data_IF_222425989700
#
_entry.id   IF_222425989700
#
_cell.length_a   1.000
_cell.length_b   1.000
_cell.length_c   1.000
_cell.angle_alpha   90.00
_cell.angle_beta   90.00
_cell.angle_gamma   90.00
#
_symmetry.space_group_name_H-M   'P 1'
#
loop_
_entity.id
_entity.type
_entity.pdbx_description
1 polymer ?
#
# COMPACT_ATOMS: atom_id res chain seq x y z
N UNK A 1 -5.74 -14.47 -3.74
CA UNK A 1 -5.88 -14.83 -2.53
C UNK A 1 -4.94 -16.18 -1.81
N UNK A 2 -5.40 -16.95 -1.57
CA UNK A 2 -5.23 -18.16 -0.51
C UNK A 2 -6.57 -18.83 -0.43
N UNK A 3 -7.07 -19.77 -0.41
CA UNK A 3 -8.15 -20.31 -0.30
C UNK A 3 -8.85 -20.49 0.68
N UNK A 4 -10.08 -19.90 1.04
CA UNK A 4 -10.33 -19.47 2.38
C UNK A 4 -12.11 -20.32 2.47
N UNK A 5 -12.86 -20.86 3.74
CA UNK A 5 -13.80 -21.27 3.38
C UNK A 5 -14.86 -20.23 4.24
N UNK A 6 -16.34 -20.24 3.85
CA UNK A 6 -17.49 -19.80 4.17
C UNK A 6 -16.96 -19.22 5.98
N UNK A 7 -17.29 -20.29 6.55
CA UNK A 7 -16.70 -20.58 7.74
C UNK A 7 -16.04 -19.51 8.95
N UNK A 8 -14.59 -19.33 8.01
CA UNK A 8 -13.33 -18.73 8.13
C UNK A 8 -13.85 -17.10 7.69
N UNK A 9 -14.58 -16.72 6.82
CA UNK A 9 -15.01 -16.22 6.27
C UNK A 9 -16.21 -15.13 7.06
N UNK A 10 -17.34 -16.02 7.36
CA UNK A 10 -18.21 -15.99 8.52
C UNK A 10 -17.39 -15.36 9.81
N UNK A 11 -16.77 -16.03 10.77
CA UNK A 11 -15.66 -15.56 11.70
C UNK A 11 -15.21 -14.40 11.15
N UNK A 12 -13.97 -13.27 10.33
CA UNK A 12 -13.72 -12.39 10.28
C UNK A 12 -14.62 -11.44 9.85
N UNK A 13 -15.64 -11.53 9.30
CA UNK A 13 -16.59 -10.43 9.38
C UNK A 13 -17.67 -10.57 10.40
N UNK A 14 -17.78 -11.13 11.02
CA UNK A 14 -18.57 -11.31 12.27
C UNK A 14 -19.96 -11.81 12.24
N UNK A 15 -20.35 -11.60 11.09
CA UNK A 15 -21.79 -12.23 10.04
C UNK A 15 -22.63 -12.93 10.47
N UNK A 16 -23.93 -12.94 9.81
CA UNK A 16 -24.54 -13.88 10.19
C UNK A 16 -25.30 -15.09 9.14
N UNK A 17 -24.70 -16.14 8.65
CA UNK A 17 -24.85 -16.82 7.95
C UNK A 17 -26.54 -17.44 7.29
N UNK A 18 -27.15 -16.43 6.14
CA UNK A 18 -28.33 -16.56 6.00
C UNK A 18 -28.51 -18.16 5.29
N UNK A 19 -27.53 -18.51 4.46
CA UNK A 19 -28.06 -19.84 3.55
C UNK A 19 -26.24 -20.15 3.32
N UNK A 20 -26.42 -21.60 2.95
CA UNK A 20 -25.39 -21.71 2.41
C UNK A 20 -24.54 -22.52 3.03
N UNK A 21 -23.25 -23.39 2.29
CA UNK A 21 -22.62 -24.32 3.40
C UNK A 21 -20.87 -23.66 3.64
N UNK A 22 -21.48 -23.68 5.43
CA UNK A 22 -19.88 -23.09 5.66
C UNK A 22 -18.42 -24.10 5.54
N UNK A 23 -18.28 -24.87 4.50
CA UNK A 23 -17.07 -25.76 3.87
C UNK A 23 -16.99 -25.36 2.53
N UNK A 24 -17.91 -24.73 2.18
CA UNK A 24 -17.71 -24.05 0.81
C UNK A 24 -16.60 -23.04 0.77
N UNK A 25 -15.53 -23.19 -0.36
CA UNK A 25 -14.13 -22.58 -0.37
C UNK A 25 -14.46 -21.14 -1.63
N UNK A 26 -13.78 -20.25 -0.98
CA UNK A 26 -13.84 -18.97 -1.56
C UNK A 26 -12.26 -18.69 -1.84
N UNK A 27 -12.24 -18.39 -3.60
CA UNK A 27 -10.72 -18.28 -3.83
C UNK A 27 -10.43 -17.01 -4.35
N UNK A 28 -11.42 -15.95 -3.82
CA UNK A 28 -11.24 -14.69 -3.98
C UNK A 28 -12.75 -13.61 -3.57
N UNK A 29 -12.36 -12.50 -4.00
CA UNK A 29 -13.33 -11.37 -3.10
C UNK A 29 -13.63 -9.83 -4.23
N UNK A 30 -14.66 -10.10 -4.97
CA UNK A 30 -14.89 -8.97 -5.86
C UNK A 30 -15.84 -7.81 -4.93
N UNK A 31 -15.82 -6.67 -5.42
CA UNK A 31 -16.88 -5.13 -5.35
C UNK A 31 -17.20 -5.05 -6.35
N UNK A 32 -16.81 -5.53 -7.45
CA UNK A 32 -17.85 -5.48 -9.01
C UNK A 32 -17.73 -6.31 -9.51
N UNK A 33 -19.52 -6.34 -9.68
CA UNK A 33 -20.35 -6.87 -10.25
C UNK A 33 -19.65 -7.67 -11.75
N UNK A 34 -19.27 -6.96 -12.57
CA UNK A 34 -18.98 -6.66 -13.71
C UNK A 34 -17.63 -7.56 -14.01
N UNK A 35 -16.44 -7.69 -12.84
CA UNK A 35 -15.20 -8.20 -13.31
C UNK A 35 -15.50 -9.48 -12.33
N UNK A 36 -16.34 -9.76 -11.49
CA UNK A 36 -16.15 -10.76 -10.80
C UNK A 36 -16.39 -12.48 -11.13
N UNK A 37 -15.28 -13.26 -11.06
CA UNK A 37 -15.07 -14.62 -11.54
C UNK A 37 -15.78 -15.80 -10.58
N UNK A 38 -15.79 -17.02 -11.02
CA UNK A 38 -15.94 -18.42 -10.46
C UNK A 38 -14.94 -18.17 -9.08
N UNK A 39 -15.78 -18.67 -7.84
CA UNK A 39 -15.16 -18.53 -6.89
C UNK A 39 -14.76 -17.56 -5.78
N UNK A 40 -15.49 -16.13 -6.42
CA UNK A 40 -15.24 -15.26 -5.56
C UNK A 40 -16.65 -15.11 -4.63
N UNK A 41 -16.42 -14.02 -3.59
CA UNK A 41 -16.92 -13.77 -2.92
C UNK A 41 -17.76 -12.27 -3.63
N UNK A 42 -18.92 -11.57 -3.59
CA UNK A 42 -18.99 -10.63 -4.20
C UNK A 42 -19.70 -9.51 -2.79
N UNK A 43 -18.73 -8.42 -2.50
CA UNK A 43 -18.57 -7.48 -1.17
C UNK A 43 -19.68 -6.44 -2.02
N UNK A 44 -21.12 -6.30 -1.87
CA UNK A 44 -21.97 -4.62 -2.35
C UNK A 44 -21.12 -3.59 -1.59
N UNK A 45 -20.45 -2.62 -2.19
CA UNK A 45 -20.44 -1.67 -1.42
C UNK A 45 -21.62 -0.05 -2.34
N UNK A 46 -21.91 0.18 -0.97
CA UNK A 46 -22.87 1.61 -1.14
C UNK A 46 -21.51 3.15 -1.30
N UNK A 47 -22.17 3.38 -2.54
CA UNK A 47 -21.45 4.81 -3.31
C UNK A 47 -22.51 5.70 -3.15
N UNK A 48 -21.96 7.18 -3.40
CA UNK A 48 -22.96 8.58 -3.26
C UNK A 48 -24.08 8.09 -3.72
N UNK A 49 -23.66 7.67 -5.13
CA UNK A 49 -24.82 7.48 -6.43
C UNK A 49 -25.53 6.31 -6.90
N UNK A 50 -25.19 5.14 -5.94
CA UNK A 50 -25.15 3.91 -6.37
C UNK A 50 -25.03 2.73 -5.15
N UNK A 51 -26.23 1.99 -4.94
CA UNK A 51 -26.24 0.98 -3.85
C UNK A 51 -25.94 -0.74 -4.53
N UNK A 52 -24.61 -1.27 -4.49
CA UNK A 52 -23.90 -1.98 -4.57
C UNK A 52 -25.07 -3.27 -4.78
N UNK A 53 -25.97 -3.47 -3.64
CA UNK A 53 -26.93 -4.74 -3.27
C UNK A 53 -27.46 -5.01 -3.84
N UNK A 54 -27.90 -3.80 -5.54
CA UNK A 54 -29.00 -3.88 -6.39
C UNK A 54 -28.65 -5.08 -7.29
N UNK A 55 -26.91 -5.64 -7.19
CA UNK A 55 -25.97 -5.59 -8.25
C UNK A 55 -25.52 -7.18 -7.46
N UNK A 56 -26.14 -7.81 -6.46
CA UNK A 56 -26.04 -8.68 -5.90
C UNK A 56 -26.30 -10.29 -7.05
N UNK A 57 -27.93 -9.90 -7.24
CA UNK A 57 -28.60 -11.33 -8.37
C UNK A 57 -26.97 -11.20 -9.80
N UNK A 58 -26.93 -10.08 -10.27
CA UNK A 58 -25.83 -9.90 -11.30
C UNK A 58 -24.54 -10.50 -10.73
N UNK A 59 -24.35 -10.40 -9.74
CA UNK A 59 -22.92 -10.86 -9.36
C UNK A 59 -22.65 -12.18 -9.38
N UNK A 60 -23.88 -13.07 -8.53
CA UNK A 60 -23.90 -13.93 -8.73
C UNK A 60 -24.55 -15.19 -9.64
N UNK A 61 -25.18 -14.60 -11.12
CA UNK A 61 -25.30 -14.97 -12.71
C UNK A 61 -24.05 -14.83 -12.59
N UNK A 62 -22.90 -14.06 -12.73
CA UNK A 62 -21.82 -13.72 -13.36
C UNK A 62 -20.97 -14.79 -13.02
N UNK A 63 -21.15 -15.70 -11.30
CA UNK A 63 -20.41 -16.64 -10.63
C UNK A 63 -20.12 -16.16 -9.98
N UNK A 64 -20.25 -15.37 -8.96
CA UNK A 64 -20.12 -14.83 -7.43
C UNK A 64 -20.73 -16.33 -6.88
N UNK A 65 -19.64 -16.98 -5.81
CA UNK A 65 -20.11 -18.24 -4.87
C UNK A 65 -20.78 -17.79 -3.87
N UNK A 66 -21.25 -16.58 -3.51
CA UNK A 66 -21.77 -16.07 -2.88
C UNK A 66 -21.48 -14.42 -2.30
N UNK A 67 -22.45 -13.69 -1.27
CA UNK A 67 -22.50 -12.39 -1.11
C UNK A 67 -22.01 -12.61 -0.01
N UNK A 68 -21.45 -11.47 1.02
CA UNK A 68 -22.24 -10.02 1.77
C UNK A 68 -23.25 -9.37 1.31
N UNK A 69 -23.80 -9.03 2.58
CA UNK A 69 -25.33 -8.28 2.17
C UNK A 69 -25.59 -7.24 3.07
N UNK A 70 -26.00 -5.97 3.65
CA UNK A 70 -26.37 -5.72 4.80
C UNK A 70 -27.96 -5.21 4.73
N UNK A 71 -28.16 -5.25 3.61
CA UNK A 71 -29.45 -5.35 2.67
C UNK A 71 -29.84 -6.77 2.03
N UNK A 72 -30.59 -7.53 2.60
CA UNK A 72 -30.69 -8.99 2.44
C UNK A 72 -31.64 -9.13 1.08
N UNK A 73 -31.53 -9.82 0.14
CA UNK A 73 -32.41 -9.76 -1.06
C UNK A 73 -33.59 -10.45 -0.59
N UNK A 74 -34.33 -10.04 -1.93
CA UNK A 74 -35.73 -11.00 -1.74
C UNK A 74 -35.82 -12.23 -1.59
N UNK A 75 -34.73 -12.82 -2.91
CA UNK A 75 -34.55 -14.28 -3.18
C UNK A 75 -32.92 -14.39 -2.74
N UNK A 76 -32.97 -15.65 -1.94
CA UNK A 76 -31.49 -16.14 -1.83
C UNK A 76 -31.76 -17.51 -2.98
N UNK A 77 -30.59 -17.28 -4.15
CA UNK A 77 -30.29 -18.28 -5.14
C UNK A 77 -29.71 -20.34 -3.98
N UNK A 78 -30.54 -21.03 -4.66
CA UNK A 78 -30.13 -22.13 -4.47
C UNK A 78 -28.58 -22.61 -4.47
N UNK A 79 -27.68 -23.26 -4.03
CA UNK A 79 -26.43 -23.47 -3.85
C UNK A 79 -25.48 -23.06 -3.81
N UNK A 80 -25.68 -21.27 -2.82
CA UNK A 80 -25.05 -20.06 -2.87
C UNK A 80 -25.11 -19.57 -1.43
N UNK A 81 -23.92 -19.01 -0.68
CA UNK A 81 -24.53 -18.35 0.18
C UNK A 81 -24.01 -17.41 0.56
N UNK A 82 -25.01 -16.62 1.50
CA UNK A 82 -25.13 -14.89 1.88
C UNK A 82 -25.01 -15.09 3.23
N UNK A 83 -24.20 -13.72 3.63
CA UNK A 83 -23.66 -14.01 4.75
C UNK A 83 -24.32 -12.58 5.30
N UNK A 84 -24.88 -11.95 6.07
CA UNK A 84 -25.69 -10.48 6.28
C UNK A 84 -24.43 -10.24 7.27
N UNK A 85 -24.37 -8.58 7.01
CA UNK A 85 -23.22 -7.94 8.00
C UNK A 85 -23.92 -6.47 8.29
N UNK A 86 -23.66 -5.88 8.94
CA UNK A 86 -24.00 -4.26 9.58
C UNK A 86 -23.34 -3.39 8.73
N UNK A 87 -22.46 -3.20 7.52
CA UNK A 87 -21.71 -2.79 6.61
C UNK A 87 -20.89 -3.29 5.90
N UNK A 88 -21.00 -3.50 4.44
CA UNK A 88 -20.38 -4.36 3.98
C UNK A 88 -18.53 -3.82 4.01
N UNK A 89 -18.62 -2.31 3.81
CA UNK A 89 -17.05 -1.58 3.70
C UNK A 89 -16.82 -1.81 5.10
N UNK A 90 -17.07 -1.77 6.16
CA UNK A 90 -16.56 -2.41 7.39
C UNK A 90 -16.01 -4.13 7.29
N UNK A 91 -16.60 -5.07 7.12
CA UNK A 91 -16.64 -6.42 6.23
C UNK A 91 -15.47 -6.40 5.67
N UNK A 92 -15.39 -6.02 4.58
CA UNK A 92 -14.21 -6.22 3.67
C UNK A 92 -13.07 -5.29 4.78
N UNK A 93 -13.00 -4.60 5.67
CA UNK A 93 -11.86 -4.27 6.76
C UNK A 93 -11.66 -5.24 7.04
N UNK A 94 -12.42 -5.57 8.15
CA UNK A 94 -11.98 -6.81 8.71
C UNK A 94 -11.47 -8.20 8.23
N UNK A 95 -12.38 -8.57 7.08
CA UNK A 95 -12.05 -9.59 6.55
C UNK A 95 -10.46 -9.39 5.81
N UNK A 96 -10.23 -8.21 5.64
CA UNK A 96 -8.87 -7.97 4.96
C UNK A 96 -7.84 -7.96 5.97
N UNK A 97 -8.13 -7.67 7.39
CA UNK A 97 -7.21 -7.30 8.52
C UNK A 97 -7.09 -8.59 9.23
N UNK A 98 -8.47 -9.76 9.25
CA UNK A 98 -8.10 -11.05 9.29
C UNK A 98 -6.86 -11.63 8.43
N UNK A 99 -7.18 -11.67 6.95
CA UNK A 99 -6.64 -11.87 6.09
C UNK A 99 -5.00 -12.10 6.15
N UNK A 100 -4.31 -10.73 6.46
CA UNK A 100 -3.55 -10.63 6.56
C UNK A 100 -2.81 -11.22 7.89
N UNK A 101 -3.46 -11.26 8.43
CA UNK A 101 -2.71 -11.68 10.06
C UNK A 101 -2.74 -13.06 9.66
N UNK A 102 -2.56 -13.67 8.98
CA UNK A 102 -2.46 -15.02 8.18
C UNK A 102 -1.12 -14.87 8.24
N UNK A 103 -0.15 -13.98 7.93
CA UNK A 103 1.10 -13.81 6.65
C UNK A 103 2.00 -13.25 7.91
N UNK A 104 3.33 -14.23 8.13
CA UNK A 104 4.47 -13.32 9.32
C UNK A 104 5.51 -12.91 8.24
N UNK A 105 5.42 -11.89 7.42
CA UNK A 105 6.47 -11.32 6.27
C UNK A 105 6.51 -9.59 6.91
N UNK A 106 7.56 -9.12 6.63
CA UNK A 106 7.44 -7.60 6.73
C UNK A 106 6.58 -6.87 6.09
N UNK A 107 6.31 -6.00 6.90
CA UNK A 107 5.06 -4.80 6.19
C UNK A 107 5.17 -3.57 6.18
N UNK A 108 5.69 -2.88 4.80
CA UNK A 108 6.05 -1.61 4.99
C UNK A 108 4.68 -1.12 4.45
N UNK A 109 4.42 -0.16 5.00
CA UNK A 109 3.12 1.13 5.03
C UNK A 109 3.87 2.32 4.37
N UNK A 110 3.38 2.86 3.39
CA UNK A 110 3.77 4.39 2.94
C UNK A 110 2.76 5.53 2.67
N UNK A 111 2.97 6.75 3.20
CA UNK A 111 1.56 7.81 3.00
C UNK A 111 2.76 9.31 2.99
N UNK A 112 2.31 10.00 2.94
CA UNK A 112 2.84 11.71 2.66
C UNK A 112 1.94 12.64 1.94
N UNK A 113 2.63 13.31 1.47
CA UNK A 113 1.44 14.46 0.70
C UNK A 113 1.75 14.06 -0.80
N UNK A 114 3.38 14.36 -1.51
CA UNK A 114 3.32 13.51 -2.34
C UNK A 114 4.59 12.74 -2.26
N UNK A 115 4.99 11.81 -3.55
CA UNK A 115 5.66 11.08 -3.46
C UNK A 115 5.38 9.57 -3.23
N UNK A 116 4.45 9.63 -2.80
CA UNK A 116 4.08 8.10 -2.24
C UNK A 116 3.91 7.25 -3.24
N UNK A 117 3.93 6.62 -4.29
CA UNK A 117 3.34 5.89 -5.32
C UNK A 117 5.25 6.24 -5.59
N UNK A 118 5.91 6.88 -5.91
CA UNK A 118 7.54 6.91 -6.17
C UNK A 118 7.93 5.88 -5.05
N UNK A 119 7.84 6.44 -3.51
CA UNK A 119 8.69 6.03 -2.74
C UNK A 119 8.12 4.55 -2.54
N UNK A 120 6.94 3.84 -2.68
CA UNK A 120 6.72 2.20 -3.08
C UNK A 120 6.84 1.66 -3.87
N UNK A 121 6.90 2.17 -4.98
CA UNK A 121 7.95 1.54 -5.82
C UNK A 121 8.65 1.51 -6.03
N UNK A 122 10.00 2.84 -5.18
CA UNK A 122 11.21 2.34 -5.61
C UNK A 122 11.65 1.21 -4.09
N UNK A 123 11.08 1.72 -3.18
CA UNK A 123 11.04 0.31 -2.24
C UNK A 123 10.62 -1.08 -2.51
N UNK A 124 9.45 -1.03 -3.48
CA UNK A 124 8.69 -2.35 -4.16
C UNK A 124 10.17 -2.76 -4.71
N UNK A 125 10.82 -2.29 -5.65
CA UNK A 125 12.01 -2.22 -6.11
C UNK A 125 13.25 -2.90 -6.36
N UNK A 126 13.81 -2.17 -4.61
CA UNK A 126 14.85 -2.66 -3.66
C UNK A 126 14.49 -4.12 -3.42
N UNK A 127 13.47 -4.38 -2.51
CA UNK A 127 13.15 -5.32 -2.08
C UNK A 127 12.79 -6.66 -2.62
N UNK A 128 12.52 -6.06 -4.39
CA UNK A 128 11.78 -7.09 -5.29
C UNK A 128 13.23 -7.93 -5.80
N UNK A 129 14.52 -7.60 -5.18
CA UNK A 129 15.59 -8.28 -5.40
C UNK A 129 15.82 -9.39 -4.88
N UNK A 130 15.54 -9.16 -3.79
CA UNK A 130 15.49 -10.56 -2.95
C UNK A 130 14.37 -11.15 -1.82
N UNK A 131 13.36 -10.57 -2.21
CA UNK A 131 12.15 -10.90 -1.62
C UNK A 131 11.16 -11.07 -2.93
N UNK A 132 10.48 -11.90 -2.74
CA UNK A 132 8.66 -11.84 -3.65
C UNK A 132 8.02 -10.96 -3.08
N UNK A 133 7.41 -9.59 -3.28
CA UNK A 133 7.16 -8.56 -2.39
C UNK A 133 5.64 -8.11 -3.28
N UNK A 134 5.00 -8.15 -2.73
CA UNK A 134 3.52 -7.87 -3.19
C UNK A 134 3.36 -6.38 -2.72
N UNK A 135 2.81 -5.44 -3.43
CA UNK A 135 2.47 -3.97 -3.20
C UNK A 135 1.14 -3.48 -3.98
N UNK A 136 1.09 -2.42 -3.22
CA UNK A 136 0.00 -1.47 -3.65
C UNK A 136 -0.05 -1.41 -5.56
N UNK A 137 -0.85 -1.73 -6.00
CA UNK A 137 -1.24 -1.38 -7.55
C UNK A 137 -1.99 -0.31 -8.03
N UNK A 138 -1.55 0.67 -9.01
CA UNK A 138 -2.30 2.12 -9.31
C UNK A 138 -2.48 2.56 -7.76
N UNK A 139 -3.58 2.96 -8.11
CA UNK A 139 -4.08 3.81 -6.12
C UNK A 139 -4.61 3.79 -5.72
N UNK A 140 -4.97 2.52 -5.23
CA UNK A 140 -5.67 1.22 -4.54
C UNK A 140 -5.07 1.96 -3.16
N UNK A 141 -5.24 2.83 -2.63
CA UNK A 141 -4.40 3.54 -1.61
C UNK A 141 -5.29 4.17 -0.42
N UNK A 142 -7.25 3.43 -0.81
CA UNK A 142 -7.95 4.02 0.23
C UNK A 142 -8.54 2.65 0.74
N UNK A 143 -10.27 3.09 1.80
CA UNK A 143 -10.68 2.50 2.20
C UNK A 143 -11.36 0.83 1.43
N UNK A 144 -11.27 0.83 0.28
CA UNK A 144 -11.23 -0.30 -0.89
C UNK A 144 -10.40 -0.55 -1.49
N UNK A 145 -9.22 0.03 -1.81
CA UNK A 145 -8.41 -0.36 -2.46
C UNK A 145 -6.87 -0.98 -1.45
N UNK A 146 -6.79 -0.55 -0.25
CA UNK A 146 -5.98 -1.22 0.61
C UNK A 146 -6.44 -2.51 0.59
N UNK A 147 -7.73 -2.71 1.26
CA UNK A 147 -8.35 -4.00 1.50
C UNK A 147 -8.16 -5.32 0.32
N UNK A 148 -8.19 -4.81 -1.16
CA UNK A 148 -8.05 -5.42 -1.76
C UNK A 148 -6.64 -5.81 -2.42
N UNK A 149 -5.57 -4.72 -1.83
CA UNK A 149 -4.44 -5.20 -1.81
C UNK A 149 -3.83 -6.42 -0.92
N UNK A 150 -4.30 -6.43 0.15
CA UNK A 150 -4.48 -7.15 1.25
C UNK A 150 -4.34 -8.21 0.97
N UNK A 151 -5.75 -8.57 0.40
CA UNK A 151 -6.34 -9.83 -0.19
C UNK A 151 -5.87 -10.38 -1.34
N UNK A 152 -4.32 -9.46 -2.18
CA UNK A 152 -4.20 -10.62 -3.22
C UNK A 152 -2.62 -11.14 -2.50
N UNK A 153 -2.30 -11.22 -1.19
CA UNK A 153 -1.12 -12.25 -0.42
C UNK A 153 -1.82 -13.48 -1.18
N UNK A 154 -0.37 -14.04 -0.81
CA UNK A 154 0.01 -15.14 -1.07
C UNK A 154 0.99 -15.60 -0.51
N UNK A 155 1.14 -17.30 -0.08
CA UNK A 155 2.37 -17.87 0.34
C UNK A 155 3.80 -17.77 -0.03
N UNK A 156 3.90 -17.38 -1.29
CA UNK A 156 4.51 -16.99 -2.17
C UNK A 156 5.14 -15.62 -1.40
N UNK A 157 4.55 -14.80 -1.52
CA UNK A 157 4.81 -13.25 -0.79
C UNK A 157 6.18 -13.66 0.44
N UNK A 158 6.62 -12.90 0.61
CA UNK A 158 8.31 -12.49 1.47
C UNK A 158 8.62 -11.38 2.15
N UNK A 159 7.54 -10.21 1.63
CA UNK A 159 7.08 -8.80 1.60
C UNK A 159 5.73 -8.27 1.52
N UNK A 160 5.87 -7.01 1.70
CA UNK A 160 4.61 -6.09 1.02
C UNK A 160 4.72 -4.59 1.31
N UNK A 161 4.57 -4.06 0.25
CA UNK A 161 4.37 -2.17 0.64
C UNK A 161 3.19 -2.00 0.46
N UNK A 162 2.61 -1.14 1.35
CA UNK A 162 1.29 -0.76 1.20
C UNK A 162 1.26 0.44 0.78
N UNK A 163 0.70 1.03 -0.12
CA UNK A 163 0.48 2.65 -0.52
C UNK A 163 -0.69 3.20 0.90
N UNK A 164 -1.03 4.07 1.30
CA UNK A 164 -2.25 4.58 2.08
C UNK A 164 -1.83 6.49 1.76
N UNK A 165 -3.52 6.52 1.56
CA UNK A 165 -3.91 7.96 1.57
C UNK A 165 -4.85 8.53 1.89
N UNK A 166 -5.24 9.57 2.15
CA UNK A 166 -6.26 9.97 2.91
C UNK A 166 -6.46 11.96 2.23
N UNK A 167 -7.60 12.12 2.63
CA UNK A 167 -8.10 13.35 2.48
C UNK A 167 -8.64 13.65 3.83
N UNK A 168 -9.02 13.13 5.05
CA UNK A 168 -9.80 13.51 5.89
C UNK A 168 -8.48 12.74 7.36
N UNK A 169 -8.62 13.30 8.75
CA UNK A 169 -8.56 12.68 9.59
C UNK A 169 -8.41 11.26 10.06
N UNK A 170 -8.10 10.74 10.47
CA UNK A 170 -8.64 9.25 10.64
C UNK A 170 -8.42 7.93 9.99
N UNK A 171 -8.60 8.21 8.90
CA UNK A 171 -8.36 7.37 7.41
C UNK A 171 -7.04 6.71 7.40
N UNK A 172 -5.89 6.84 7.55
CA UNK A 172 -4.24 6.54 8.08
C UNK A 172 -4.96 5.23 8.97
N UNK A 173 -5.01 6.08 10.15
CA UNK A 173 -5.50 5.10 11.08
C UNK A 173 -6.13 3.95 10.85
N UNK A 174 -7.71 4.71 9.85
CA UNK A 174 -8.36 3.08 9.74
C UNK A 174 -7.67 1.97 8.61
N UNK A 175 -6.49 2.32 8.06
CA UNK A 175 -5.88 1.75 6.85
C UNK A 175 -4.56 1.14 7.65
N UNK A 176 -4.29 1.59 8.77
CA UNK A 176 -2.91 1.23 9.65
C UNK A 176 -3.46 0.21 10.24
N UNK A 177 -4.76 -0.08 10.95
CA UNK A 177 -5.75 -0.88 11.64
C UNK A 177 -5.66 -2.17 10.46
N UNK A 178 -5.35 -2.58 9.46
CA UNK A 178 -5.68 -3.97 8.21
C UNK A 178 -3.99 -3.87 8.29
N UNK A 179 -3.55 -3.20 7.81
CA UNK A 179 -1.80 -3.16 7.61
C UNK A 179 -0.82 -3.64 8.63
N UNK A 180 -0.75 -3.20 10.10
CA UNK A 180 -0.24 -3.09 11.20
C UNK A 180 1.07 -3.12 10.62
N UNK A 181 1.78 -2.20 10.73
CA UNK A 181 3.53 -2.39 9.50
C UNK A 181 4.23 -2.72 10.76
N UNK A 182 5.53 -3.41 10.02
CA UNK A 182 6.88 -3.28 10.73
C UNK A 182 7.85 -2.15 10.61
N UNK A 183 7.21 -1.76 9.27
CA UNK A 183 8.29 0.02 8.77
C UNK A 183 7.15 0.41 8.59
N UNK A 184 7.04 2.09 9.07
CA UNK A 184 5.64 2.82 9.04
C UNK A 184 7.15 4.13 7.86
N UNK A 185 6.22 4.68 6.68
CA UNK A 185 7.06 5.72 6.03
C UNK A 185 6.32 7.12 5.59
N UNK A 186 7.11 8.30 6.03
CA UNK A 186 6.17 9.02 5.59
C UNK A 186 7.19 10.11 4.90
N UNK A 187 6.88 10.32 3.56
CA UNK A 187 7.90 10.87 2.40
C UNK A 187 7.49 12.79 2.51
N UNK A 188 6.63 13.11 2.80
CA UNK A 188 6.38 14.70 3.23
C UNK A 188 5.07 15.25 3.60
N UNK A 189 5.41 16.04 4.50
CA UNK A 189 4.30 17.27 4.88
C UNK A 189 3.88 18.36 3.99
N UNK A 190 3.44 18.19 2.97
CA UNK A 190 2.82 19.75 2.20
C UNK A 190 1.27 20.38 2.49
N UNK A 191 0.98 20.77 1.42
CA UNK A 191 -0.71 21.59 1.47
C UNK A 191 -1.43 20.79 1.62
N UNK A 192 -1.29 19.47 0.42
CA UNK A 192 -2.63 18.37 0.05
C UNK A 192 -2.93 18.39 0.96
N UNK A 193 -4.72 18.70 0.39
CA UNK A 193 -5.96 18.15 1.50
C UNK A 193 -6.10 19.43 2.30
N UNK A 194 -5.57 21.04 2.61
CA UNK A 194 -5.24 21.67 3.32
C UNK A 194 -6.37 22.09 3.21
N UNK A 195 -7.54 22.26 2.66
CA UNK A 195 -9.23 22.49 2.60
C UNK A 195 -9.67 21.78 3.63
N UNK A 196 -9.55 20.15 3.64
CA UNK A 196 -10.42 19.75 4.46
C UNK A 196 -9.72 19.99 5.90
N UNK A 197 -8.58 19.82 6.08
CA UNK A 197 -7.56 19.58 7.79
C UNK A 197 -6.96 20.54 8.30
N UNK A 198 -7.03 22.08 7.29
CA UNK A 198 -7.16 23.21 7.72
C UNK A 198 -5.36 23.83 8.12
N UNK A 199 -4.31 22.97 8.37
CA UNK A 199 -3.52 23.54 8.48
C UNK A 199 -2.54 22.31 8.12
N UNK A 200 -0.74 22.47 7.63
CA UNK A 200 -0.13 22.10 7.70
C UNK A 200 0.31 21.07 8.57
N UNK A 201 -0.05 21.92 9.95
CA UNK A 201 -0.04 20.63 11.13
C UNK A 201 -0.66 19.86 11.58
N UNK A 202 -2.13 19.93 10.79
CA UNK A 202 -2.94 19.18 10.82
C UNK A 202 -3.13 18.00 9.77
N UNK A 203 -2.39 18.30 8.71
CA UNK A 203 -1.93 17.49 7.93
C UNK A 203 -0.83 16.50 8.22
N UNK A 204 0.13 17.05 9.45
CA UNK A 204 1.57 15.93 10.17
C UNK A 204 0.33 15.04 10.73
N UNK A 205 -0.27 15.52 11.82
CA UNK A 205 -1.03 15.05 13.19
C UNK A 205 -1.91 13.90 12.26
N UNK A 206 -2.88 13.72 11.02
CA UNK A 206 -2.84 12.97 10.33
C UNK A 206 -2.35 11.85 9.84
N UNK A 207 -1.46 12.25 9.13
CA UNK A 207 -0.24 11.29 8.51
C UNK A 207 0.36 10.62 9.89
N UNK A 208 0.63 11.17 10.63
CA UNK A 208 1.64 10.59 11.92
C UNK A 208 0.54 9.40 12.59
N UNK A 209 -0.52 9.32 12.21
CA UNK A 209 -1.54 8.24 12.77
C UNK A 209 -1.17 6.43 11.89
N UNK A 210 0.11 6.89 10.79
CA UNK A 210 0.46 5.57 10.68
C UNK A 210 1.24 5.10 11.78
N UNK A 211 1.72 5.44 13.02
CA UNK A 211 2.59 5.25 13.92
C UNK A 211 1.72 4.54 15.25
N UNK A 212 0.34 5.02 15.10
CA UNK A 212 -0.49 4.42 15.65
C UNK A 212 -0.52 2.86 15.67
N UNK A 213 -0.19 2.40 14.40
CA UNK A 213 -0.41 0.83 14.17
C UNK A 213 0.90 0.27 14.10
N UNK A 214 2.24 0.88 14.32
CA UNK A 214 3.52 0.26 14.09
C UNK A 214 3.38 0.04 15.44
N UNK A 215 4.60 -1.24 14.74
CA UNK A 215 4.52 -2.67 15.88
C UNK A 215 5.72 -1.71 16.95
N UNK A 216 5.74 -1.78 18.09
CA UNK A 216 6.59 -1.26 18.99
C UNK A 216 8.19 -1.63 19.03
N UNK A 217 8.45 -2.47 18.10
CA UNK A 217 9.77 -2.86 18.06
C UNK A 217 10.13 -2.05 16.43
N UNK A 218 9.40 -1.59 15.38
CA UNK A 218 9.06 -1.21 14.08
C UNK A 218 9.82 -0.23 13.77
N UNK A 219 9.66 0.33 12.56
CA UNK A 219 10.50 1.24 11.64
C UNK A 219 10.44 2.77 11.76
N UNK A 220 10.45 3.77 12.26
CA UNK A 220 9.76 4.87 11.50
C UNK A 220 11.07 5.28 10.32
N UNK A 221 10.59 5.66 9.07
CA UNK A 221 11.40 6.41 8.06
C UNK A 221 10.52 7.94 7.66
N UNK A 222 11.69 8.61 7.96
CA UNK A 222 10.84 10.04 7.58
C UNK A 222 11.86 11.02 6.68
N UNK A 223 11.19 11.88 6.25
CA UNK A 223 11.60 13.09 5.22
C UNK A 223 12.88 13.95 6.32
N UNK A 224 14.18 13.78 6.15
CA UNK A 224 14.96 14.56 7.25
C UNK A 224 15.14 16.09 6.92
N UNK A 225 14.66 16.04 5.60
CA UNK A 225 14.54 17.83 4.98
C UNK A 225 13.32 18.32 5.12
N UNK A 226 12.41 17.40 6.19
CA UNK A 226 10.88 18.27 6.12
C UNK A 226 10.77 18.73 7.33
N UNK A 227 10.85 20.13 7.78
CA UNK A 227 10.53 20.44 8.67
C UNK A 227 9.66 20.11 10.04
N UNK A 228 8.33 19.63 9.04
CA UNK A 228 7.39 19.38 10.30
C UNK A 228 7.62 18.03 10.75
N UNK A 229 8.37 16.88 10.03
CA UNK A 229 8.65 15.70 10.30
C UNK A 229 9.93 15.68 11.31
N UNK A 230 10.46 16.61 11.03
CA UNK A 230 11.87 16.97 11.76
C UNK A 230 11.05 17.03 13.53
N UNK A 231 10.34 17.47 14.07
CA UNK A 231 9.29 17.86 14.82
C UNK A 231 8.98 16.12 15.54
N UNK A 232 8.41 15.36 14.89
CA UNK A 232 8.17 14.01 15.21
C UNK A 232 9.06 13.40 16.05
N UNK A 233 8.80 13.01 17.46
CA UNK A 233 9.21 12.47 18.33
C UNK A 233 8.76 10.24 18.53
N UNK A 234 9.19 9.73 18.33
CA UNK A 234 8.76 8.51 18.58
C UNK A 234 9.39 7.30 19.56
N UNK A 235 8.92 6.55 20.23
CA UNK A 235 9.37 5.48 21.19
C UNK A 235 10.08 4.73 20.21
N UNK A 236 9.72 4.20 18.62
CA UNK A 236 10.55 3.39 17.81
C UNK A 236 11.31 4.06 17.54
N UNK A 237 12.21 3.25 17.13
CA UNK A 237 13.47 3.37 16.17
C UNK A 237 13.06 3.96 14.73
N UNK A 238 13.70 5.62 14.52
CA UNK A 238 13.29 6.20 13.62
C UNK A 238 14.75 6.67 12.95
N UNK A 239 14.50 6.76 11.52
CA UNK A 239 15.46 6.78 10.63
C UNK A 239 15.34 8.12 9.90
N UNK A 240 15.99 9.57 9.97
CA UNK A 240 15.58 10.51 8.76
C UNK A 240 16.80 10.41 7.51
N UNK A 241 15.86 10.14 6.42
CA UNK A 241 16.68 10.09 5.07
C UNK A 241 16.51 11.89 4.78
N UNK A 242 17.86 12.32 4.07
CA UNK A 242 17.76 13.18 3.25
C UNK A 242 18.86 13.97 2.72
N UNK A 243 19.41 14.80 2.39
CA UNK A 243 20.81 15.71 2.12
C UNK A 243 21.11 16.30 3.50
N UNK A 244 20.56 16.93 3.81
CA UNK A 244 21.25 17.67 4.95
C UNK A 244 22.01 16.96 5.87
N UNK A 245 22.60 17.30 7.18
CA UNK A 245 24.28 16.71 7.81
C UNK A 245 23.32 15.53 8.94
N UNK A 246 22.08 16.64 9.37
CA UNK A 246 21.69 15.28 10.41
C UNK A 246 20.85 14.40 10.05
N UNK A 247 20.78 13.69 9.18
CA UNK A 247 19.82 13.01 8.52
C UNK A 247 20.69 11.23 9.02
N UNK A 248 20.29 10.79 9.09
CA UNK A 248 20.56 9.52 9.75
C UNK A 248 21.26 8.67 8.40
N UNK A 249 20.68 8.85 7.39
CA UNK A 249 20.29 8.30 5.88
C UNK A 249 20.67 9.38 5.38
N UNK A 250 22.40 9.59 4.54
CA UNK A 250 22.38 11.08 3.78
C UNK A 250 22.42 10.64 2.34
N UNK A 251 22.10 11.51 1.58
CA UNK A 251 22.19 11.39 0.44
C UNK A 251 23.20 12.81 0.12
N UNK A 252 24.56 12.05 -0.36
CA UNK A 252 25.53 12.85 -1.24
C UNK A 252 25.88 12.95 -3.02
N UNK A 253 26.52 13.41 -3.09
CA UNK A 253 27.63 13.24 -4.62
C UNK A 253 25.91 12.83 -5.49
N UNK A 254 25.19 14.14 -5.49
CA UNK A 254 24.11 14.00 -6.41
C UNK A 254 24.64 14.66 -7.99
N UNK A 255 24.25 13.21 -9.24
CA UNK A 255 24.30 13.60 -10.17
C UNK A 255 22.99 13.66 -11.12
N UNK A 256 22.96 14.67 -11.17
CA UNK A 256 21.65 15.24 -12.40
C UNK A 256 22.25 14.87 -14.09
N UNK A 257 21.33 13.26 -14.47
CA UNK A 257 21.83 12.97 -15.56
C UNK A 257 20.99 13.38 -16.92
N UNK A 258 20.06 14.42 -16.01
CA UNK A 258 18.71 15.19 -17.30
C UNK A 258 17.83 13.57 -17.31
N UNK A 259 17.44 13.65 -18.94
CA UNK A 259 16.17 11.89 -19.16
C UNK A 259 17.12 10.98 -18.63
N UNK A 260 18.60 10.82 -18.70
CA UNK A 260 18.93 9.62 -18.17
C UNK A 260 19.07 9.30 -17.00
N UNK A 261 18.06 9.85 -15.85
CA UNK A 261 18.77 9.85 -14.65
C UNK A 261 19.02 10.36 -13.64
N UNK A 262 19.62 10.09 -12.68
CA UNK A 262 19.94 10.82 -11.31
C UNK A 262 21.01 9.67 -10.58
N UNK A 263 22.28 9.86 -10.45
CA UNK A 263 23.51 9.42 -9.75
C UNK A 263 23.53 9.75 -8.25
N UNK A 264 23.37 9.03 -7.27
CA UNK A 264 24.19 9.65 -5.22
C UNK A 264 24.47 8.75 -5.34
N UNK A 265 25.08 9.03 -4.37
CA UNK A 265 26.02 8.09 -2.70
C UNK A 265 24.93 8.25 -2.07
N UNK A 266 24.37 7.17 -1.28
CA UNK A 266 23.56 7.23 -0.11
C UNK A 266 24.55 6.71 1.13
N UNK A 267 24.65 7.41 2.17
CA UNK A 267 25.66 6.73 3.36
C UNK A 267 24.38 6.39 4.65
N UNK A 268 24.42 5.89 4.78
CA UNK A 268 24.05 5.37 6.60
C UNK A 268 25.02 4.76 7.80
N UNK A 269 24.68 4.24 9.07
CA UNK A 269 25.74 4.20 9.56
C UNK A 269 26.13 2.88 9.45
N UNK A 270 26.31 2.13 8.54
CA UNK A 270 26.77 0.82 8.65
C UNK A 270 27.39 0.90 6.69
N UNK A 271 27.02 1.35 5.95
CA UNK A 271 27.33 0.98 4.78
C UNK A 271 27.38 2.43 3.80
N UNK A 272 28.04 2.59 2.64
CA UNK A 272 27.73 3.39 1.19
C UNK A 272 27.48 2.42 0.10
N UNK A 273 25.93 2.90 -0.18
CA UNK A 273 25.42 2.78 -1.67
C UNK A 273 25.80 3.93 -2.73
N UNK A 274 26.12 3.12 -4.10
CA UNK A 274 26.25 3.96 -5.14
C UNK A 274 24.83 3.72 -6.11
N UNK A 275 23.92 4.45 -6.06
CA UNK A 275 23.00 4.72 -6.36
C UNK A 275 22.64 4.68 -8.27
N UNK A 276 22.03 4.36 -8.96
CA UNK A 276 21.71 4.88 -9.85
C UNK A 276 20.09 4.57 -10.50
N UNK A 277 19.32 5.84 -10.71
CA UNK A 277 17.99 5.66 -10.49
C UNK A 277 17.68 6.45 -12.39
N UNK A 278 17.09 5.33 -12.85
CA UNK A 278 17.26 5.17 -14.42
C UNK A 278 15.67 6.45 -14.82
N UNK A 279 15.40 7.31 -13.84
CA UNK A 279 14.53 8.39 -14.17
C UNK A 279 14.47 9.90 -13.66
N UNK A 280 14.75 10.73 -14.47
CA UNK A 280 14.92 12.49 -14.01
C UNK A 280 14.43 12.62 -12.81
N UNK A 281 14.87 13.88 -12.58
CA UNK A 281 14.22 14.18 -11.06
C UNK A 281 15.10 14.41 -9.83
N UNK A 282 15.42 15.23 -9.68
CA UNK A 282 16.60 15.45 -8.35
C UNK A 282 15.52 14.89 -6.76
N UNK A 283 14.35 15.52 -6.90
CA UNK A 283 13.44 14.18 -5.60
C UNK A 283 13.97 12.90 -5.88
N UNK A 284 13.99 12.47 -6.71
CA UNK A 284 13.82 10.74 -6.49
C UNK A 284 14.97 10.18 -5.52
N UNK A 285 15.87 10.95 -4.98
CA UNK A 285 17.19 10.52 -4.22
C UNK A 285 16.76 10.29 -2.61
N UNK A 286 15.37 11.23 -2.53
CA UNK A 286 14.71 10.91 -1.03
C UNK A 286 14.16 9.39 -1.10
N UNK A 287 13.18 8.71 -2.33
CA UNK A 287 12.89 7.79 -2.23
C UNK A 287 13.74 6.90 -2.03
N UNK A 288 15.07 7.00 -2.92
CA UNK A 288 16.12 6.11 -3.20
C UNK A 288 16.84 5.94 -1.66
N UNK A 289 16.57 6.65 -0.95
CA UNK A 289 17.55 7.08 0.61
C UNK A 289 16.98 5.96 1.40
N UNK A 290 15.14 6.31 1.18
CA UNK A 290 14.17 5.27 2.18
C UNK A 290 14.52 4.09 1.95
N UNK A 291 14.47 3.78 0.53
CA UNK A 291 14.70 2.51 0.08
C UNK A 291 15.90 1.66 0.68
N UNK A 292 16.87 2.21 0.39
CA UNK A 292 18.04 1.90 0.72
C UNK A 292 18.12 1.60 2.43
N UNK A 293 17.33 2.58 3.01
CA UNK A 293 17.92 2.08 4.69
C UNK A 293 16.46 0.85 5.25
N UNK A 294 15.13 0.88 3.86
CA UNK A 294 14.64 -0.49 4.72
C UNK A 294 15.37 -1.57 3.75
N UNK A 295 15.37 -1.77 2.84
CA UNK A 295 16.70 -2.68 2.52
C UNK A 295 17.85 -3.46 3.03
N UNK A 296 18.32 -2.48 3.50
CA UNK A 296 19.66 -2.78 4.74
C UNK A 296 18.96 -3.16 6.12
N UNK A 297 17.60 -2.78 6.65
CA UNK A 297 16.81 -2.78 7.85
C UNK A 297 16.46 -4.66 7.50
N UNK A 298 15.98 -4.52 6.15
CA UNK A 298 16.00 -5.81 6.55
C UNK A 298 16.78 -7.19 5.39
N UNK A 299 17.97 -6.75 5.52
CA UNK A 299 19.29 -7.46 5.61
C UNK A 299 19.46 -8.02 4.04
N UNK A 300 19.24 -7.05 3.18
CA UNK A 300 19.77 -6.61 1.49
C UNK A 300 20.80 -6.27 1.78
N UNK A 301 21.59 -7.08 1.18
CA UNK A 301 23.25 -6.54 0.36
C UNK A 301 23.56 -5.52 -0.23
N UNK A 302 24.60 -4.85 -0.14
CA UNK A 302 24.62 -3.83 -0.58
C UNK A 302 24.63 -3.67 -2.58
N UNK A 303 25.13 -4.96 -2.90
CA UNK A 303 24.76 -5.26 -4.56
C UNK A 303 22.88 -5.08 -4.57
N UNK A 304 22.47 -6.09 -3.86
CA UNK A 304 21.19 -6.21 -4.39
C UNK A 304 20.79 -4.90 -3.61
N UNK A 305 20.74 -3.85 -3.02
CA UNK A 305 19.98 -2.93 -2.69
C UNK A 305 20.25 -1.98 -3.91
N UNK A 306 22.01 -1.54 -4.24
CA UNK A 306 21.99 -1.19 -5.62
C UNK A 306 21.90 -1.42 -7.25
N UNK A 307 21.85 -2.68 -7.30
CA UNK A 307 20.63 -3.13 -8.45
C UNK A 307 18.74 -3.49 -8.31
N UNK A 308 18.37 -3.17 -6.93
CA UNK A 308 17.32 -2.79 -7.06
C UNK A 308 17.22 -1.20 -7.09
N UNK A 309 17.37 -0.38 -7.26
CA UNK A 309 17.69 0.86 -7.67
C UNK A 309 17.59 1.30 -8.71
N UNK A 310 18.64 0.48 -9.49
CA UNK A 310 18.65 0.61 -11.20
C UNK A 310 17.70 -0.05 -11.87
N UNK A 311 16.64 -0.82 -10.96
CA UNK A 311 15.42 -1.79 -11.75
C UNK A 311 14.47 -1.11 -11.50
N UNK A 312 14.38 0.21 -11.04
CA UNK A 312 13.09 0.64 -10.72
C UNK A 312 12.76 1.61 -12.03
N UNK A 313 11.48 0.83 -11.66
CA UNK A 313 10.32 0.97 -12.86
C UNK A 313 9.37 2.02 -12.38
N UNK A 314 9.10 3.79 -13.16
CA UNK A 314 7.76 3.97 -12.69
C UNK A 314 6.59 4.03 -12.99
N UNK A 315 5.83 4.08 -12.19
CA UNK A 315 3.93 3.27 -12.30
C UNK A 315 3.38 4.69 -13.35
N UNK A 316 3.22 3.76 -14.23
CA UNK A 316 2.10 4.89 -15.09
C UNK A 316 2.87 5.74 -15.97
N UNK A 317 1.89 6.72 -15.92
CA UNK A 317 2.66 7.60 -16.80
C UNK A 317 4.01 8.92 -15.74
N UNK A 318 4.34 8.32 -14.15
CA UNK A 318 4.35 9.23 -13.87
C UNK A 318 6.11 8.93 -14.29
N UNK A 319 6.73 10.01 -14.80
CA UNK A 319 8.43 10.28 -14.76
C UNK A 319 8.17 9.24 -15.79
N UNK A 320 7.82 8.60 -16.74
CA UNK A 320 8.08 7.53 -17.76
C UNK A 320 8.77 8.07 -19.00
N UNK A 321 9.84 7.67 -19.04
CA UNK A 321 10.75 8.04 -20.44
C UNK A 321 10.31 7.04 -21.97
N UNK A 322 9.65 7.46 -22.48
CA UNK A 322 9.21 6.46 -24.00
C UNK A 322 10.31 7.18 -24.87
N UNK A 323 10.76 6.09 -25.46
CA UNK A 323 12.40 7.01 -26.67
C UNK A 323 11.45 6.44 -27.95
N UNK A 324 11.26 7.03 -28.52
CA UNK A 324 10.76 7.12 -30.42
C UNK A 324 12.01 6.25 -31.07
N UNK A 325 12.88 7.06 -30.75
CA UNK A 325 14.63 6.97 -31.39
C UNK A 325 15.84 7.52 -31.15
N UNK A 326 16.53 7.18 -31.41
CA UNK A 326 18.09 7.64 -30.86
C UNK A 326 17.60 9.31 -29.94
N UNK A 327 17.11 10.09 -31.12
CA UNK A 327 17.34 11.30 -30.86
C UNK A 327 15.70 12.32 -30.05
N UNK A 328 14.78 11.27 -29.72
CA UNK A 328 13.52 11.15 -29.59
C UNK A 328 13.00 10.85 -28.51
N UNK A 329 12.69 11.49 -26.75
CA UNK A 329 12.34 11.17 -26.01
C UNK A 329 11.18 11.81 -25.76
N UNK A 330 10.25 11.19 -25.01
CA UNK A 330 9.21 11.90 -24.26
C UNK A 330 9.49 11.62 -22.89
N UNK A 331 9.22 12.84 -22.27
CA UNK A 331 8.52 12.69 -20.59
C UNK A 331 7.41 12.34 -20.21
N UNK A 332 6.23 11.42 -19.99
CA UNK A 332 5.17 11.16 -19.76
C UNK A 332 5.36 11.60 -18.15
N UNK A 333 4.30 12.29 -17.69
CA UNK A 333 4.16 12.52 -15.96
C UNK A 333 2.88 13.29 -15.97
#
# INVERSE_FOLDING_TARGET
>A
MEAITVKELLAAVHGELLQGDETAQILGVSTDSRTVKAGEVFVPLVGERFDGHDYIEKAISAGAEGCLCARVPETLLPGKFYIKVPDTLLALKDLAAWYRAQFSIPFVQVTGSVGKTTTKEMIASVLGVKFHTLKTAANYNNEIGTPQTLLGLSRAHQAAVIETGMDRAGQIRYLGEMVKPDIAVITNVGDMHIEYLGSRENILKAKCEIFENLKKDGLAVLNGDDELLNTVSLPQKTLRCGLSEHCDVRVSEVEDLGIDGIRCVVTTAKERYALSIPVPGKHMVYSAAMAAAIGEYLGETKEEIERGAVAYEPAGSRMHVITFSENHRLLDD
#
